data_IF_950768858729
#
_entry.id   IF_950768858729
#
_cell.length_a   1.000
_cell.length_b   1.000
_cell.length_c   1.000
_cell.angle_alpha   90.00
_cell.angle_beta   90.00
_cell.angle_gamma   90.00
#
_symmetry.space_group_name_H-M   'P 1'
#
loop_
_entity.id
_entity.type
_entity.pdbx_description
1 polymer ?
#
# COMPACT_ATOMS: atom_id res chain seq x y z
N UNK A 1 -33.24 -4.93 13.12
CA UNK A 1 -34.08 -4.12 14.50
C UNK A 1 -34.03 -2.31 14.16
N UNK A 2 -32.82 -2.17 14.19
CA UNK A 2 -33.04 -0.83 13.58
C UNK A 2 -33.36 -0.14 12.48
N UNK A 3 -33.23 -0.90 11.53
CA UNK A 3 -34.05 -0.36 10.24
C UNK A 3 -32.82 0.10 9.10
N UNK A 4 -33.09 0.66 8.11
CA UNK A 4 -31.77 0.82 6.83
C UNK A 4 -31.41 2.61 7.25
N UNK A 5 -32.51 3.19 7.59
CA UNK A 5 -31.97 4.88 8.12
C UNK A 5 -31.15 4.73 8.92
N UNK A 6 -31.60 4.39 10.21
CA UNK A 6 -30.39 4.35 11.28
C UNK A 6 -29.14 3.89 10.62
N UNK A 7 -28.68 3.05 10.13
CA UNK A 7 -27.61 2.71 9.58
C UNK A 7 -27.11 3.20 8.73
N UNK A 8 -28.10 4.10 7.91
CA UNK A 8 -27.35 4.89 6.73
C UNK A 8 -26.91 6.35 7.62
N UNK A 9 -27.49 6.73 8.58
CA UNK A 9 -27.21 7.76 9.56
C UNK A 9 -25.63 7.72 9.87
N UNK A 10 -25.07 6.75 10.17
CA UNK A 10 -23.12 6.59 10.10
C UNK A 10 -22.90 6.85 8.77
N UNK A 11 -21.53 7.33 8.95
CA UNK A 11 -20.66 7.47 7.99
C UNK A 11 -20.31 8.99 7.58
N UNK A 12 -19.94 8.86 6.14
CA UNK A 12 -20.06 10.45 5.39
C UNK A 12 -20.37 10.12 3.85
N UNK A 13 -20.33 11.43 3.13
CA UNK A 13 -20.85 11.13 2.54
C UNK A 13 -21.02 10.00 1.17
N UNK A 14 -21.00 9.19 0.50
CA UNK A 14 -21.43 8.18 -0.01
C UNK A 14 -21.01 7.03 0.65
N UNK A 15 -19.61 6.97 1.85
CA UNK A 15 -19.59 6.10 2.45
C UNK A 15 -20.39 5.94 3.51
N UNK A 16 -21.59 5.61 3.18
CA UNK A 16 -22.65 5.40 4.67
C UNK A 16 -22.77 3.39 5.47
N UNK A 17 -22.86 3.90 6.91
CA UNK A 17 -22.46 2.77 7.65
C UNK A 17 -21.35 2.92 8.54
N UNK A 18 -20.92 1.49 8.68
CA UNK A 18 -19.88 1.19 9.86
C UNK A 18 -19.05 0.14 8.58
N UNK A 19 -17.60 -0.27 9.06
CA UNK A 19 -16.92 -0.81 8.35
C UNK A 19 -16.00 -1.20 9.89
N UNK A 20 -15.47 -2.63 9.67
CA UNK A 20 -14.97 -3.22 10.78
C UNK A 20 -13.44 -2.99 10.27
N UNK A 21 -12.87 -1.98 10.71
CA UNK A 21 -11.67 -1.64 10.57
C UNK A 21 -10.61 -3.10 11.12
N UNK A 22 -9.06 -3.63 10.33
CA UNK A 22 -8.63 -4.19 11.14
C UNK A 22 -7.19 -4.02 11.10
N UNK A 23 -6.62 -3.77 12.41
CA UNK A 23 -5.35 -2.97 12.22
C UNK A 23 -4.09 -3.88 12.51
N UNK A 24 -3.38 -3.82 11.74
CA UNK A 24 -2.32 -5.31 12.00
C UNK A 24 -0.67 -4.49 11.76
N UNK A 25 0.21 -5.25 11.46
CA UNK A 25 1.64 -4.91 11.35
C UNK A 25 2.25 -4.53 12.54
N UNK A 26 3.29 -3.29 12.30
CA UNK A 26 3.60 -3.06 13.49
C UNK A 26 2.94 -1.69 14.53
N UNK A 27 2.53 -2.54 15.06
CA UNK A 27 1.18 -1.53 15.85
C UNK A 27 1.15 -1.74 17.14
N UNK A 28 0.87 -1.04 18.10
CA UNK A 28 0.82 -1.07 19.63
C UNK A 28 -0.21 -1.97 20.09
N UNK A 29 -1.50 -1.46 19.59
CA UNK A 29 -2.85 -1.86 19.67
C UNK A 29 -3.51 -2.09 18.33
N UNK A 30 -2.68 -3.66 18.17
CA UNK A 30 -3.36 -4.30 16.91
C UNK A 30 -4.71 -5.34 17.72
N UNK A 31 -5.75 -5.25 16.16
CA UNK A 31 -6.84 -5.64 16.54
C UNK A 31 -8.42 -5.13 15.29
N UNK A 32 -9.25 -6.02 15.85
CA UNK A 32 -10.64 -5.09 14.75
C UNK A 32 -11.04 -4.52 15.42
N UNK A 33 -11.64 -2.97 14.99
CA UNK A 33 -12.16 -2.06 15.72
C UNK A 33 -13.52 -1.88 14.35
N UNK A 34 -15.04 -1.90 15.04
CA UNK A 34 -15.79 -1.53 13.94
C UNK A 34 -15.85 -0.03 13.99
N UNK A 35 -16.36 1.22 13.24
CA UNK A 35 -16.39 2.59 13.22
C UNK A 35 -17.60 2.84 12.13
N UNK A 36 -17.66 3.83 11.95
CA UNK A 36 -18.37 4.71 11.14
C UNK A 36 -17.14 5.20 9.99
N UNK A 37 -17.60 5.17 8.62
CA UNK A 37 -16.99 5.62 8.25
C UNK A 37 -16.18 7.33 8.37
N UNK A 38 -15.33 8.15 7.80
CA UNK A 38 -14.99 9.55 8.13
C UNK A 38 -13.74 9.58 9.30
N UNK A 39 -13.67 8.76 10.10
CA UNK A 39 -12.36 9.27 10.82
C UNK A 39 -11.14 9.00 9.96
N UNK A 40 -9.82 10.18 10.62
CA UNK A 40 -9.14 10.26 9.37
C UNK A 40 -8.04 8.57 9.71
N UNK A 41 -7.10 8.65 8.92
CA UNK A 41 -6.43 7.88 8.52
C UNK A 41 -5.17 8.01 10.15
N UNK A 42 -4.91 9.16 10.23
CA UNK A 42 -3.76 9.56 11.29
C UNK A 42 -4.74 9.13 12.99
N UNK A 43 -6.45 9.18 13.19
CA UNK A 43 -7.05 8.89 14.16
C UNK A 43 -7.51 7.91 14.29
N UNK A 44 -6.88 6.64 13.74
CA UNK A 44 -7.02 5.23 13.36
C UNK A 44 -5.80 4.76 14.19
N UNK A 45 -4.70 5.45 13.89
CA UNK A 45 -3.26 4.86 13.56
C UNK A 45 -2.82 5.52 15.16
N UNK A 46 -2.71 6.62 15.35
CA UNK A 46 -2.03 7.25 16.57
C UNK A 46 -3.58 6.79 18.00
N UNK A 47 -3.86 7.34 17.66
CA UNK A 47 -5.46 6.66 18.69
C UNK A 47 -6.24 5.85 18.75
N UNK A 48 -6.56 5.32 17.89
CA UNK A 48 -6.99 3.42 18.18
C UNK A 48 -5.49 2.92 18.28
N UNK A 49 -4.73 2.29 17.23
CA UNK A 49 -3.63 1.65 17.03
C UNK A 49 -2.16 1.97 18.04
N UNK A 50 -2.28 3.11 18.94
CA UNK A 50 -1.72 3.75 19.32
C UNK A 50 -0.15 3.77 19.03
N UNK A 51 0.22 4.19 17.82
CA UNK A 51 0.87 4.40 16.88
C UNK A 51 1.61 2.89 16.65
N UNK A 52 3.36 2.83 16.45
CA UNK A 52 3.92 1.36 16.33
C UNK A 52 4.04 0.71 17.95
N UNK A 53 4.07 -0.71 17.51
CA UNK A 53 4.93 -1.30 18.72
C UNK A 53 6.11 -1.34 19.01
N UNK A 54 6.77 -0.96 18.06
CA UNK A 54 8.44 -0.33 18.32
C UNK A 54 8.53 0.78 19.31
N UNK A 55 7.45 1.56 19.17
CA UNK A 55 7.74 3.34 20.01
C UNK A 55 8.35 4.18 18.49
N UNK A 56 8.85 3.89 17.42
CA UNK A 56 9.30 4.72 16.76
C UNK A 56 8.44 5.17 15.42
N UNK A 57 8.66 6.33 14.61
CA UNK A 57 7.83 7.14 14.17
C UNK A 57 6.97 5.56 12.87
N UNK A 58 5.80 6.53 12.96
CA UNK A 58 5.21 5.62 11.34
C UNK A 58 5.68 6.43 9.91
N UNK A 59 6.68 5.24 8.83
CA UNK A 59 6.89 5.63 8.09
C UNK A 59 5.39 6.09 7.13
N UNK A 60 4.97 4.58 6.59
CA UNK A 60 4.10 3.87 5.94
C UNK A 60 2.86 3.45 6.09
N UNK A 61 1.44 3.08 5.47
CA UNK A 61 0.68 2.80 6.22
C UNK A 61 0.00 2.06 5.18
N UNK A 62 -0.27 0.84 4.93
CA UNK A 62 -0.85 -0.27 3.56
C UNK A 62 -1.91 -0.10 4.23
N UNK A 63 -3.29 0.34 3.02
CA UNK A 63 -4.51 0.18 3.50
C UNK A 63 -5.60 -0.56 2.26
N UNK A 64 -6.03 -1.05 2.70
CA UNK A 64 -6.72 -2.41 1.56
C UNK A 64 -6.08 -3.76 0.91
N UNK A 65 -5.23 -3.84 2.16
CA UNK A 65 -4.60 -5.49 1.83
C UNK A 65 -3.15 -5.11 0.78
N UNK A 66 -2.94 -6.43 0.62
CA UNK A 66 -1.81 -6.60 -0.43
C UNK A 66 -1.50 -5.48 -1.45
N UNK A 67 -2.74 -5.37 -2.16
CA UNK A 67 -3.16 -4.58 -3.34
C UNK A 67 -3.37 -3.14 -3.09
N UNK A 68 -3.32 -2.24 -2.10
CA UNK A 68 -3.11 -1.47 -1.14
C UNK A 68 -2.51 -0.63 -1.50
N UNK A 69 -2.57 0.69 -1.53
CA UNK A 69 -1.17 1.75 -2.03
C UNK A 69 -0.85 1.86 -0.40
N UNK A 70 0.74 2.44 -0.46
CA UNK A 70 1.47 2.69 0.95
C UNK A 70 1.08 4.68 1.14
N UNK A 71 0.26 4.61 2.35
CA UNK A 71 0.18 5.74 2.75
C UNK A 71 1.27 6.94 3.15
N UNK A 72 1.76 7.87 3.18
CA UNK A 72 2.48 8.31 4.09
C UNK A 72 2.19 8.97 5.18
N UNK A 73 2.93 9.74 6.16
CA UNK A 73 2.48 10.54 7.07
C UNK A 73 1.37 11.87 6.62
N UNK A 74 2.08 12.15 5.49
CA UNK A 74 1.73 13.52 4.93
C UNK A 74 0.10 12.73 4.26
N UNK A 75 -0.18 12.10 4.26
CA UNK A 75 -1.72 11.20 3.78
C UNK A 75 -2.45 11.37 5.09
N UNK A 76 -2.17 11.16 5.88
CA UNK A 76 -3.02 10.76 7.44
C UNK A 76 -4.02 11.87 7.59
N UNK A 77 -4.22 12.97 6.85
CA UNK A 77 -5.73 13.35 7.17
C UNK A 77 -7.02 13.29 6.51
N UNK A 78 -6.28 12.22 5.24
CA UNK A 78 -7.54 11.70 4.90
C UNK A 78 -8.33 10.91 5.53
N UNK A 79 -9.50 11.33 5.33
CA UNK A 79 -11.09 10.78 5.72
C UNK A 79 -10.89 9.19 4.80
N UNK A 80 -11.27 8.15 6.18
CA UNK A 80 -11.14 6.78 5.69
C UNK A 80 -12.94 6.62 5.39
N UNK A 81 -12.86 7.16 3.95
CA UNK A 81 -14.10 7.01 2.99
C UNK A 81 -13.35 6.41 1.49
N UNK A 82 -14.48 6.16 0.87
CA UNK A 82 -14.13 5.52 -0.31
C UNK A 82 -13.59 6.24 -1.17
N UNK A 83 -14.63 7.65 -1.56
CA UNK A 83 -14.45 8.80 -2.40
C UNK A 83 -12.75 9.28 -1.91
N UNK A 84 -12.24 9.69 -0.57
CA UNK A 84 -11.70 10.42 0.04
C UNK A 84 -10.11 9.38 -0.47
N UNK A 85 -10.11 8.57 -0.28
CA UNK A 85 -9.03 7.61 -0.67
C UNK A 85 -8.70 7.25 -1.97
N UNK A 86 -9.86 7.06 -2.97
CA UNK A 86 -9.71 7.09 -4.34
C UNK A 86 -8.72 8.08 -4.64
N UNK A 87 -9.31 9.31 -4.75
CA UNK A 87 -9.04 10.55 -4.54
C UNK A 87 -7.32 11.06 -4.66
N UNK A 88 -6.94 9.86 -3.43
CA UNK A 88 -5.20 10.04 -3.05
C UNK A 88 -4.31 8.76 -3.79
N UNK A 89 -5.56 7.86 -4.69
CA UNK A 89 -4.82 6.98 -5.93
C UNK A 89 -4.92 5.72 -4.71
N UNK A 90 -5.67 6.10 -3.56
CA UNK A 90 -5.55 4.64 -2.67
C UNK A 90 -7.09 3.80 -3.06
N UNK A 91 -7.33 3.01 -1.60
CA UNK A 91 -8.38 2.40 -1.80
C UNK A 91 -8.57 1.69 0.06
N UNK A 92 -9.83 1.53 -0.34
CA UNK A 92 -9.97 1.04 1.72
C UNK A 92 -10.26 -0.40 1.40
N UNK A 93 -10.39 -0.83 -0.07
CA UNK A 93 -10.59 -2.74 -0.28
C UNK A 93 -11.51 -3.19 1.33
N UNK A 94 -11.37 -4.03 2.09
CA UNK A 94 -11.50 -4.64 2.97
C UNK A 94 -11.30 -4.22 4.50
N UNK A 95 -11.15 -2.69 4.51
CA UNK A 95 -10.73 -1.81 5.89
C UNK A 95 -9.11 -2.60 6.69
N UNK A 96 -8.89 -3.61 5.74
CA UNK A 96 -7.34 -3.56 6.56
C UNK A 96 -6.23 -2.80 6.65
N UNK A 97 -5.19 -2.49 7.65
CA UNK A 97 -4.51 -1.53 7.79
C UNK A 97 -3.33 -2.02 8.30
N UNK A 98 -2.54 -2.18 7.77
CA UNK A 98 -0.87 -2.70 7.89
C UNK A 98 -0.22 -1.61 8.39
N UNK A 99 0.61 -0.88 9.29
CA UNK A 99 1.24 -0.24 10.19
C UNK A 99 3.40 -0.82 9.84
N UNK A 100 3.37 0.46 9.37
CA UNK A 100 5.16 0.11 9.60
C UNK A 100 5.95 1.50 9.91
N UNK A 101 6.98 1.06 10.66
CA UNK A 101 7.71 1.61 10.89
C UNK A 101 9.00 2.50 10.27
N UNK A 102 9.62 3.54 10.80
CA UNK A 102 10.71 4.10 10.20
C UNK A 102 11.80 2.98 9.83
N UNK A 103 12.00 2.06 9.93
CA UNK A 103 12.88 1.11 9.18
C UNK A 103 12.67 0.11 8.37
N UNK A 104 11.01 0.11 7.96
CA UNK A 104 11.18 -0.27 6.53
C UNK A 104 11.46 0.22 5.41
N UNK A 105 12.03 -1.02 4.02
CA UNK A 105 12.56 -0.36 3.05
C UNK A 105 11.46 -0.94 2.25
N UNK A 106 10.79 0.53 1.85
CA UNK A 106 9.99 0.69 0.52
C UNK A 106 10.07 -0.45 -0.93
N UNK A 107 11.67 0.17 -1.06
CA UNK A 107 11.94 -0.78 -2.29
C UNK A 107 11.87 -2.22 -2.26
N UNK A 108 11.80 -2.78 -1.08
CA UNK A 108 11.53 -4.41 -0.60
C UNK A 108 10.23 -4.83 -0.47
N UNK A 109 9.31 -3.83 -0.23
CA UNK A 109 8.19 -3.92 -0.49
C UNK A 109 7.60 -3.61 -2.17
N UNK A 110 8.00 -2.63 -2.77
CA UNK A 110 7.85 -2.92 -4.23
C UNK A 110 7.54 -3.79 -4.75
N UNK A 111 9.16 -4.75 -4.41
CA UNK A 111 9.26 -5.92 -5.11
C UNK A 111 8.42 -6.56 -4.22
N UNK A 112 8.19 -6.86 -3.00
CA UNK A 112 7.08 -8.45 -2.68
C UNK A 112 5.91 -7.80 -3.46
N UNK A 113 5.73 -7.00 -3.40
CA UNK A 113 3.98 -6.85 -4.33
C UNK A 113 4.08 -7.37 -5.82
N UNK A 114 5.12 -7.36 -6.57
CA UNK A 114 5.34 -8.02 -7.47
C UNK A 114 5.20 -9.62 -7.54
N UNK A 115 6.44 -9.76 -6.43
CA UNK A 115 7.04 -11.31 -6.24
C UNK A 115 5.33 -11.94 -5.58
N UNK A 116 4.62 -11.74 -4.85
CA UNK A 116 3.16 -12.26 -4.28
C UNK A 116 2.29 -11.75 -5.81
N UNK A 117 2.26 -10.91 -6.73
CA UNK A 117 1.74 -10.98 -7.67
C UNK A 117 1.76 -12.00 -8.55
N UNK A 118 3.12 -12.34 -8.82
CA UNK A 118 3.58 -13.58 -9.56
C UNK A 118 3.20 -15.24 -9.13
N UNK A 119 3.36 -15.15 -7.75
CA UNK A 119 2.92 -16.69 -6.91
C UNK A 119 1.31 -16.42 -6.81
N UNK A 120 0.97 -15.51 -6.76
CA UNK A 120 -0.93 -15.93 -6.45
C UNK A 120 -1.79 -15.41 -8.03
N UNK A 121 -0.88 -15.55 -8.95
CA UNK A 121 -1.33 -15.17 -10.35
C UNK A 121 -2.23 -16.61 -10.78
N UNK A 122 -3.44 -16.30 -11.47
CA UNK A 122 -4.16 -17.55 -11.74
C UNK A 122 -3.72 -17.87 -13.48
N UNK A 123 -2.83 -16.82 -13.81
CA UNK A 123 -2.02 -17.45 -15.04
C UNK A 123 -2.89 -16.57 -16.74
N UNK A 124 -4.10 -16.19 -16.79
CA UNK A 124 -4.84 -15.93 -17.84
C UNK A 124 -3.90 -14.71 -18.34
N UNK A 125 -3.80 -13.71 -17.77
CA UNK A 125 -3.30 -12.46 -18.35
C UNK A 125 -2.02 -12.41 -18.39
N UNK A 126 -1.24 -12.20 -20.08
CA UNK A 126 0.24 -12.15 -19.43
C UNK A 126 0.87 -11.18 -18.78
N UNK A 127 0.11 -9.81 -19.27
CA UNK A 127 1.07 -8.90 -18.08
C UNK A 127 0.64 -9.04 -16.54
N UNK A 128 -0.21 -9.91 -15.97
CA UNK A 128 -0.34 -10.04 -14.72
C UNK A 128 0.80 -11.58 -14.20
N UNK A 129 0.80 -12.63 -15.18
CA UNK A 129 2.04 -13.80 -15.06
C UNK A 129 2.79 -13.48 -14.99
N UNK A 130 3.24 -12.83 -16.41
CA UNK A 130 4.72 -12.08 -16.78
C UNK A 130 5.29 -11.32 -16.69
N UNK A 131 4.50 -9.94 -16.39
CA UNK A 131 4.40 -8.60 -15.78
C UNK A 131 5.40 -8.54 -14.40
N UNK A 132 4.66 -9.06 -13.37
CA UNK A 132 5.21 -9.37 -12.31
C UNK A 132 6.05 -9.99 -12.21
N UNK A 133 7.05 -10.83 -12.69
CA UNK A 133 8.00 -12.10 -12.46
C UNK A 133 9.07 -10.40 -13.29
N UNK A 134 8.94 -9.97 -14.11
CA UNK A 134 9.65 -9.00 -14.68
C UNK A 134 9.83 -7.91 -14.06
N UNK A 135 8.86 -7.14 -13.04
CA UNK A 135 8.72 -6.30 -11.62
C UNK A 135 10.00 -6.80 -10.98
N UNK A 136 9.93 -7.96 -9.99
CA UNK A 136 10.84 -8.41 -9.50
C UNK A 136 11.97 -8.41 -10.05
N UNK A 137 12.10 -8.99 -11.36
CA UNK A 137 13.88 -8.85 -11.83
C UNK A 137 14.22 -7.65 -12.16
N UNK A 138 13.52 -6.22 -12.19
CA UNK A 138 14.02 -5.07 -12.89
C UNK A 138 14.25 -4.48 -11.43
N UNK A 139 12.95 -4.66 -10.27
CA UNK A 139 13.04 -4.19 -9.06
C UNK A 139 14.67 -4.89 -8.63
N UNK A 140 14.97 -6.11 -8.64
CA UNK A 140 16.31 -6.53 -8.28
C UNK A 140 17.20 -5.82 -8.60
N UNK A 141 17.58 -5.10 -9.98
CA UNK A 141 18.71 -4.26 -10.75
C UNK A 141 18.56 -3.16 -9.63
N UNK A 142 17.40 -2.75 -9.28
CA UNK A 142 17.26 -1.18 -8.53
C UNK A 142 18.28 -1.49 -7.48
N UNK A 143 17.62 -2.54 -6.35
CA UNK A 143 18.37 -2.63 -5.80
C UNK A 143 19.73 -3.17 -5.55
N UNK A 144 20.45 -3.40 -6.45
CA UNK A 144 21.85 -3.65 -6.80
C UNK A 144 22.31 -2.22 -7.33
N UNK A 145 22.35 -1.41 -7.79
CA UNK A 145 22.52 0.00 -8.18
C UNK A 145 22.61 -0.05 -9.77
N UNK A 146 21.81 -0.88 -10.52
CA UNK A 146 21.90 -0.84 -11.76
C UNK A 146 21.51 -0.08 -12.99
N UNK A 147 21.80 0.84 -13.18
CA UNK A 147 21.10 1.93 -13.86
C UNK A 147 19.42 2.22 -12.88
N UNK A 148 19.66 2.58 -11.94
CA UNK A 148 18.46 2.36 -11.13
C UNK A 148 17.33 3.43 -11.77
N UNK A 149 17.55 4.38 -12.24
CA UNK A 149 16.65 5.39 -13.24
C UNK A 149 15.94 5.33 -14.08
N UNK A 150 16.86 4.33 -15.08
CA UNK A 150 16.02 3.92 -16.52
C UNK A 150 15.51 2.61 -15.67
N UNK A 151 15.83 1.48 -14.64
CA UNK A 151 14.78 0.20 -14.26
C UNK A 151 13.53 0.86 -13.24
N UNK A 152 12.98 2.27 -12.86
CA UNK A 152 12.59 2.90 -12.23
C UNK A 152 11.64 3.49 -13.80
N UNK A 153 12.11 3.57 -13.97
CA UNK A 153 11.18 4.33 -15.48
C UNK A 153 10.68 2.77 -16.41
N UNK A 154 11.55 1.79 -16.48
CA UNK A 154 10.96 0.32 -17.21
C UNK A 154 9.96 -0.52 -15.80
N UNK A 155 9.92 0.00 -14.83
CA UNK A 155 8.87 -0.39 -13.67
C UNK A 155 7.59 -0.23 -13.78
N UNK A 156 7.82 1.44 -14.09
CA UNK A 156 6.58 2.31 -14.10
C UNK A 156 5.91 2.35 -15.57
N UNK A 157 6.53 1.87 -16.31
CA UNK A 157 6.08 1.23 -17.75
C UNK A 157 5.22 -0.03 -17.60
N UNK A 158 5.62 -1.00 -17.32
CA UNK A 158 5.19 -2.43 -16.80
C UNK A 158 4.16 -1.93 -16.11
N UNK A 159 4.00 -1.13 -14.91
CA UNK A 159 2.97 -1.01 -13.94
C UNK A 159 1.61 -0.18 -14.65
N UNK A 160 2.17 0.20 -15.47
CA UNK A 160 1.34 0.75 -16.66
C UNK A 160 0.49 -0.31 -17.57
N UNK A 161 1.39 -1.36 -18.08
CA UNK A 161 0.86 -2.28 -18.83
C UNK A 161 0.24 -3.47 -18.07
N UNK A 162 0.69 -3.69 -16.70
CA UNK A 162 -0.38 -4.52 -15.45
C UNK A 162 -1.66 -3.65 -15.44
N UNK A 163 -1.61 -2.81 -15.12
CA UNK A 163 -3.06 -1.40 -14.79
C UNK A 163 -4.01 -2.32 -15.96
N UNK A 164 -3.36 -1.80 -17.23
CA UNK A 164 -4.85 -1.35 -18.37
C UNK A 164 -4.31 -3.06 -19.01
N UNK A 165 -3.49 -3.86 -18.83
CA UNK A 165 -3.51 -5.45 -19.86
C UNK A 165 -4.10 -6.13 -18.83
N UNK A 166 -4.14 -6.38 -17.77
CA UNK A 166 -4.66 -7.42 -16.66
C UNK A 166 -6.66 -7.62 -16.26
N UNK A 167 -7.02 -9.05 -16.66
CA UNK A 167 -8.32 -9.03 -16.39
C UNK A 167 -9.14 -8.98 -15.73
N UNK A 168 -8.44 -9.03 -14.44
CA UNK A 168 -8.95 -8.84 -13.09
C UNK A 168 -7.90 -7.85 -11.78
N UNK A 169 -8.52 -7.31 -10.55
CA UNK A 169 -7.86 -6.44 -9.50
C UNK A 169 -6.67 -7.21 -9.32
N UNK A 170 -6.21 -8.28 -9.35
CA UNK A 170 -5.22 -8.60 -8.74
C UNK A 170 -3.76 -8.23 -9.56
N UNK A 171 -3.52 -8.01 -11.12
CA UNK A 171 -2.45 -7.96 -12.02
C UNK A 171 -2.91 -5.90 -12.10
N UNK A 172 -4.09 -6.02 -11.78
CA UNK A 172 -4.51 -4.40 -12.29
C UNK A 172 -4.34 -3.44 -11.03
N UNK A 173 -4.00 -3.96 -9.99
CA UNK A 173 -3.73 -3.25 -8.55
C UNK A 173 -2.59 -3.62 -8.04
N UNK A 174 -2.32 -4.36 -8.62
CA UNK A 174 -0.66 -4.55 -8.18
C UNK A 174 0.43 -3.45 -8.38
N UNK A 175 0.02 -2.97 -9.58
CA UNK A 175 0.90 -1.39 -9.90
C UNK A 175 0.84 -0.15 -8.30
N UNK A 176 -0.39 -0.82 -7.42
CA UNK A 176 -0.86 0.67 -6.48
C UNK A 176 -0.37 0.37 -5.46
N UNK A 177 0.76 -0.68 -4.69
CA UNK A 177 1.43 -0.33 -3.96
C UNK A 177 3.06 0.12 -4.39
N UNK A 178 3.26 -0.62 -5.69
CA UNK A 178 4.55 -0.11 -6.32
C UNK A 178 4.85 1.07 -6.48
N UNK A 179 3.74 1.65 -7.23
CA UNK A 179 3.64 3.67 -7.64
C UNK A 179 3.53 3.52 -6.55
N UNK A 180 2.96 3.52 -5.58
CA UNK A 180 2.88 4.36 -3.81
C UNK A 180 4.21 4.40 -3.37
N UNK A 181 4.65 3.22 -3.20
CA UNK A 181 5.94 3.12 -2.61
C UNK A 181 7.18 4.17 -3.36
N UNK A 182 7.43 3.85 -5.06
CA UNK A 182 7.80 4.73 -5.83
C UNK A 182 8.28 6.66 -5.44
N UNK A 183 6.86 6.50 -5.56
CA UNK A 183 6.67 7.92 -5.63
C UNK A 183 6.33 9.37 -3.92
N UNK A 184 6.39 8.17 -2.77
CA UNK A 184 6.36 8.83 -1.91
C UNK A 184 7.08 8.69 -0.90
N UNK A 185 8.37 6.93 -1.73
CA UNK A 185 9.22 7.11 -0.63
C UNK A 185 10.35 7.03 -1.70
N UNK A 186 10.82 7.98 -2.43
CA UNK A 186 11.85 7.87 -3.34
C UNK A 186 13.26 8.09 -2.77
N UNK A 187 13.89 8.40 -1.83
CA UNK A 187 15.00 8.00 -0.90
C UNK A 187 14.85 6.58 -0.87
N UNK A 188 14.17 5.24 -0.70
CA UNK A 188 14.58 4.20 -0.58
C UNK A 188 15.06 3.42 -2.04
N UNK A 189 14.79 3.98 -2.88
CA UNK A 189 14.89 3.64 -4.42
C UNK A 189 16.35 3.92 -4.93
N UNK A 190 17.21 4.86 -3.90
CA UNK A 190 18.54 5.37 -4.53
C UNK A 190 19.59 3.75 -4.19
N UNK A 191 20.53 4.13 -4.57
CA UNK A 191 21.63 2.92 -4.19
C UNK A 191 21.92 3.17 -2.56
N UNK A 192 22.23 2.19 -2.20
CA UNK A 192 23.03 2.38 -1.26
C UNK A 192 24.14 2.80 -0.95
N UNK A 193 25.20 3.64 -0.22
CA UNK A 193 26.23 4.92 -0.26
C UNK A 193 26.84 2.71 -0.28
N UNK A 194 27.91 2.17 -1.15
CA UNK A 194 28.54 1.35 -0.48
C UNK A 194 29.36 1.53 0.50
N UNK A 195 29.24 1.30 0.95
CA UNK A 195 30.27 1.01 2.53
C UNK A 195 31.95 0.68 1.56
N UNK A 196 32.45 1.54 1.96
CA UNK A 196 34.16 0.71 1.25
C UNK A 196 33.98 0.31 2.43
N UNK A 197 34.57 -1.01 1.48
CA UNK A 197 35.04 -2.09 2.56
C UNK A 197 36.42 -1.68 3.60
N UNK A 198 36.22 -1.95 4.69
CA UNK A 198 37.53 -1.84 5.01
C UNK A 198 38.48 -2.16 4.87
N UNK A 199 39.59 -1.84 4.31
CA UNK A 199 40.63 -2.85 4.09
C UNK A 199 41.32 -3.23 5.51
#
# INVERSE_FOLDING_TARGET
DKGAAFYKDFGMGRSRGTIPIQIAGNVRYGGLFEAAFGMTLGEIVDDIGGGTATGRPVKAVQVGGPLGAYFPRALFDTPFDYEAFAAKDGLIGHAGITVFDDTADMLKQARFAMEFCAIESCGKCTPCRIGSTRGVETIDKIARGIEPEKQIELVTDLCNTMKYGSLCALGGFTPYPVMSAINHFRDDFKPAPVAEAAE
#
